data_IF_514948419831
#
_entry.id   IF_514948419831
#
_cell.length_a   1.000
_cell.length_b   1.000
_cell.length_c   1.000
_cell.angle_alpha   90.00
_cell.angle_beta   90.00
_cell.angle_gamma   90.00
#
_symmetry.space_group_name_H-M   'P 1'
#
loop_
_entity.id
_entity.type
_entity.pdbx_description
1 polymer ?
#
# COMPACT_ATOMS: atom_id res chain seq x y z
N UNK A 1 -15.11 -39.59 0.68
CA UNK A 1 -15.57 -38.78 -0.12
C UNK A 1 -13.58 -39.20 -1.30
N UNK A 2 -14.16 -38.95 -2.54
CA UNK A 2 -12.62 -39.60 -3.39
C UNK A 2 -13.02 -38.41 -3.46
N UNK A 3 -11.35 -37.67 -4.04
CA UNK A 3 -10.77 -36.66 -4.36
C UNK A 3 -10.71 -36.44 -6.03
N UNK A 4 -11.66 -37.39 -7.22
CA UNK A 4 -11.99 -37.26 -8.08
C UNK A 4 -13.58 -36.05 -8.01
N UNK A 5 -14.86 -36.81 -6.82
CA UNK A 5 -15.86 -36.11 -6.47
C UNK A 5 -15.90 -34.60 -6.04
N UNK A 6 -14.75 -34.51 -5.00
CA UNK A 6 -14.98 -33.20 -4.74
C UNK A 6 -13.92 -32.09 -5.75
N UNK A 7 -13.06 -32.45 -6.73
CA UNK A 7 -12.66 -31.92 -7.87
C UNK A 7 -14.25 -31.42 -9.19
N UNK A 8 -15.23 -32.15 -9.11
CA UNK A 8 -16.35 -31.91 -9.61
C UNK A 8 -17.16 -31.24 -8.90
N UNK A 9 -17.56 -31.22 -7.75
CA UNK A 9 -18.07 -30.51 -6.75
C UNK A 9 -17.29 -28.79 -6.47
N UNK A 10 -15.91 -28.93 -6.87
CA UNK A 10 -15.16 -27.52 -6.90
C UNK A 10 -15.74 -26.67 -8.39
N UNK A 11 -15.63 -27.70 -9.34
CA UNK A 11 -16.19 -27.51 -10.48
C UNK A 11 -17.36 -26.44 -11.13
N UNK A 12 -18.16 -26.00 -10.11
CA UNK A 12 -19.43 -26.06 -10.39
C UNK A 12 -19.60 -24.32 -10.71
N UNK A 13 -20.33 -23.81 -11.32
CA UNK A 13 -20.44 -22.31 -11.90
C UNK A 13 -19.88 -21.42 -11.15
N UNK A 14 -19.65 -21.59 -9.53
CA UNK A 14 -19.60 -20.32 -8.57
C UNK A 14 -18.43 -20.35 -8.45
N UNK A 15 -17.69 -21.23 -9.13
CA UNK A 15 -15.96 -20.82 -9.44
C UNK A 15 -15.39 -19.75 -10.67
N UNK A 16 -16.79 -19.02 -11.14
CA UNK A 16 -16.62 -18.31 -11.74
C UNK A 16 -16.77 -16.90 -11.40
N UNK A 17 -17.27 -16.81 -10.31
CA UNK A 17 -17.20 -15.48 -9.06
C UNK A 17 -15.50 -15.04 -8.89
N UNK A 18 -15.08 -15.81 -8.71
CA UNK A 18 -12.83 -15.55 -8.77
C UNK A 18 -13.22 -14.53 -10.19
N UNK A 19 -13.17 -15.66 -10.76
CA UNK A 19 -12.66 -15.24 -12.78
C UNK A 19 -13.27 -13.45 -12.75
N UNK A 20 -15.20 -13.56 -12.75
CA UNK A 20 -15.74 -12.25 -12.80
C UNK A 20 -15.12 -11.28 -11.95
N UNK A 21 -14.55 -11.29 -10.59
CA UNK A 21 -13.99 -10.35 -10.02
C UNK A 21 -12.85 -9.93 -10.13
N UNK A 22 -11.78 -10.56 -11.18
CA UNK A 22 -10.70 -10.32 -11.57
C UNK A 22 -11.03 -9.59 -12.85
N UNK A 23 -11.90 -10.04 -13.52
CA UNK A 23 -12.43 -9.24 -15.00
C UNK A 23 -12.38 -7.56 -14.37
N UNK A 24 -13.13 -7.81 -13.65
CA UNK A 24 -14.37 -6.32 -13.25
C UNK A 24 -13.07 -5.17 -12.77
N UNK A 25 -11.85 -5.91 -12.54
CA UNK A 25 -10.49 -5.17 -11.75
C UNK A 25 -9.75 -5.27 -12.06
N UNK A 26 -9.19 -5.65 -13.69
CA UNK A 26 -8.04 -5.52 -14.17
C UNK A 26 -7.93 -4.67 -15.01
N UNK A 27 -7.08 -3.92 -14.96
CA UNK A 27 -6.60 -2.52 -16.07
C UNK A 27 -5.91 -2.87 -16.99
N UNK A 28 -4.88 -3.90 -17.13
CA UNK A 28 -4.12 -4.41 -18.10
C UNK A 28 -4.56 -4.88 -18.78
N UNK A 29 -5.73 -5.96 -18.93
CA UNK A 29 -6.62 -6.28 -20.10
C UNK A 29 -8.06 -5.88 -20.34
N UNK A 30 -8.31 -5.43 -18.67
CA UNK A 30 -9.57 -4.49 -19.01
C UNK A 30 -9.82 -2.76 -18.26
N UNK A 31 -11.30 -2.64 -18.32
CA UNK A 31 -11.30 -0.71 -17.75
C UNK A 31 -11.48 -0.90 -16.47
N UNK A 32 -11.22 -1.86 -15.74
CA UNK A 32 -11.43 -1.63 -13.93
C UNK A 32 -12.88 -1.52 -13.62
N UNK A 33 -13.75 -1.83 -14.18
CA UNK A 33 -15.44 -1.08 -13.99
C UNK A 33 -15.84 -1.89 -12.38
N UNK A 34 -15.07 -2.46 -12.17
CA UNK A 34 -15.19 -3.12 -10.61
C UNK A 34 -14.93 -2.08 -9.79
N UNK A 35 -14.01 -0.80 -9.64
CA UNK A 35 -13.82 0.28 -8.91
C UNK A 35 -15.36 1.00 -9.45
N UNK A 36 -16.41 1.06 -9.77
CA UNK A 36 -17.29 1.80 -9.95
C UNK A 36 -18.32 1.50 -8.93
N UNK A 37 -18.69 1.70 -8.22
CA UNK A 37 -20.20 1.30 -6.93
C UNK A 37 -21.45 1.88 -7.82
N UNK A 38 -21.55 2.65 -8.31
CA UNK A 38 -22.79 3.49 -8.47
C UNK A 38 -23.07 2.74 -10.04
N UNK A 39 -22.02 1.96 -10.70
CA UNK A 39 -22.46 1.76 -12.18
C UNK A 39 -22.41 -0.08 -12.09
N UNK A 40 -21.96 -0.31 -10.59
CA UNK A 40 -22.08 -2.17 -10.66
C UNK A 40 -23.86 -2.27 -9.54
N UNK A 41 -23.90 -1.02 -9.06
CA UNK A 41 -25.43 -0.62 -8.21
C UNK A 41 -26.35 -0.84 -9.60
N UNK A 42 -26.22 0.23 -10.66
CA UNK A 42 -27.24 0.10 -11.95
C UNK A 42 -27.38 -0.99 -12.64
N UNK A 43 -25.91 -1.81 -12.69
CA UNK A 43 -26.17 -3.18 -13.57
C UNK A 43 -26.70 -4.31 -12.57
N UNK A 44 -26.52 -4.29 -11.55
CA UNK A 44 -27.04 -5.40 -10.68
C UNK A 44 -28.50 -5.57 -10.52
N UNK A 45 -29.10 -3.80 -10.24
CA UNK A 45 -30.48 -3.75 -10.29
C UNK A 45 -31.26 -4.38 -11.55
N UNK A 46 -30.97 -3.48 -12.30
CA UNK A 46 -31.21 -3.69 -13.84
C UNK A 46 -31.59 -5.23 -14.21
N UNK A 47 -30.43 -5.83 -13.88
CA UNK A 47 -30.44 -7.21 -13.97
C UNK A 47 -31.53 -8.16 -13.48
N UNK A 48 -31.45 -8.09 -11.76
CA UNK A 48 -32.54 -8.29 -11.03
C UNK A 48 -34.02 -8.24 -11.45
N UNK A 49 -34.12 -6.95 -11.94
CA UNK A 49 -35.75 -6.53 -12.41
C UNK A 49 -35.53 -7.52 -13.95
N UNK A 50 -35.10 -7.65 -14.48
CA UNK A 50 -35.10 -8.77 -15.87
C UNK A 50 -35.14 -9.83 -15.35
N UNK A 51 -35.05 -10.25 -14.63
CA UNK A 51 -35.10 -11.80 -14.57
C UNK A 51 -36.26 -11.92 -13.08
N UNK A 52 -37.05 -10.78 -12.74
CA UNK A 52 -38.23 -10.55 -11.84
C UNK A 52 -39.01 -10.62 -12.92
N UNK A 53 -39.06 -9.59 -13.63
CA UNK A 53 -40.35 -9.12 -14.60
C UNK A 53 -40.44 -9.79 -15.81
N UNK A 54 -39.32 -10.63 -16.89
CA UNK A 54 -39.44 -11.37 -17.74
C UNK A 54 -39.09 -13.05 -17.27
N UNK A 55 -40.71 -13.76 -17.53
CA UNK A 55 -40.30 -15.12 -17.36
C UNK A 55 -39.96 -15.71 -18.67
N UNK A 56 -39.64 -15.15 -19.50
CA UNK A 56 -39.58 -15.95 -20.80
C UNK A 56 -38.66 -16.96 -21.22
N UNK A 57 -38.04 -17.58 -21.79
CA UNK A 57 -36.97 -18.40 -22.29
C UNK A 57 -36.06 -17.16 -22.70
N UNK A 58 -36.17 -16.01 -23.13
CA UNK A 58 -35.37 -14.78 -23.69
C UNK A 58 -34.86 -13.73 -22.94
N UNK A 59 -34.87 -14.61 -21.54
CA UNK A 59 -34.70 -13.89 -20.23
C UNK A 59 -32.92 -13.36 -19.85
N UNK A 60 -32.30 -14.57 -20.03
CA UNK A 60 -30.34 -13.98 -20.36
C UNK A 60 -30.01 -13.53 -21.54
N UNK A 61 -30.85 -13.44 -22.49
CA UNK A 61 -30.42 -12.44 -23.53
C UNK A 61 -30.71 -11.40 -23.33
N UNK A 62 -32.04 -10.69 -22.98
CA UNK A 62 -32.41 -9.94 -22.39
C UNK A 62 -30.96 -8.99 -21.66
N UNK A 63 -30.84 -9.94 -20.35
CA UNK A 63 -29.73 -9.03 -19.26
C UNK A 63 -28.58 -9.17 -19.76
N UNK A 64 -28.10 -9.90 -20.58
CA UNK A 64 -27.22 -9.42 -21.79
C UNK A 64 -27.06 -8.22 -22.27
N UNK A 65 -28.48 -8.04 -22.87
CA UNK A 65 -28.22 -6.45 -23.76
C UNK A 65 -28.21 -5.65 -22.86
N UNK A 66 -29.13 -5.90 -21.98
CA UNK A 66 -28.88 -4.61 -21.06
C UNK A 66 -27.59 -3.95 -20.17
N UNK A 67 -27.04 -5.31 -19.98
CA UNK A 67 -25.66 -5.29 -19.23
C UNK A 67 -24.80 -4.46 -20.43
N UNK A 68 -24.96 -5.26 -21.94
CA UNK A 68 -24.13 -4.39 -22.75
C UNK A 68 -24.65 -2.84 -22.69
N UNK A 69 -25.62 -2.63 -23.00
CA UNK A 69 -26.05 -1.09 -22.80
C UNK A 69 -25.23 -0.36 -21.99
N UNK A 70 -25.91 -0.61 -20.74
CA UNK A 70 -25.48 0.08 -19.37
C UNK A 70 -24.10 0.68 -19.74
N UNK A 71 -22.91 -0.46 -20.06
CA UNK A 71 -21.16 -0.43 -20.03
C UNK A 71 -21.13 0.36 -21.40
N UNK A 72 -21.58 0.18 -22.32
CA UNK A 72 -21.37 0.97 -23.56
C UNK A 72 -21.93 2.21 -23.49
N UNK A 73 -22.87 2.82 -22.84
CA UNK A 73 -23.11 4.47 -22.36
C UNK A 73 -22.59 5.11 -21.61
N UNK A 74 -22.05 4.21 -20.66
CA UNK A 74 -21.43 4.50 -19.47
C UNK A 74 -19.53 5.12 -20.09
N UNK A 75 -19.07 4.50 -20.94
CA UNK A 75 -18.10 4.38 -21.62
C UNK A 75 -18.26 5.26 -22.98
N UNK A 76 -19.23 5.43 -23.36
CA UNK A 76 -19.33 5.97 -24.89
C UNK A 76 -18.25 7.67 -25.21
N UNK A 77 -17.65 8.53 -24.16
CA UNK A 77 -17.27 9.35 -24.53
C UNK A 77 -15.77 9.24 -23.96
N UNK A 78 -15.60 7.50 -23.47
CA UNK A 78 -13.85 7.28 -22.86
C UNK A 78 -13.31 7.05 -24.40
N UNK A 79 -12.73 7.39 -25.18
CA UNK A 79 -12.11 7.02 -26.36
C UNK A 79 -10.78 6.09 -25.85
N UNK A 80 -9.93 6.04 -25.03
CA UNK A 80 -8.99 5.65 -24.23
C UNK A 80 -9.48 4.57 -23.93
N UNK A 81 -10.86 3.99 -23.22
CA UNK A 81 -11.27 2.22 -22.89
C UNK A 81 -11.86 1.85 -23.74
N UNK A 82 -12.22 2.10 -24.96
CA UNK A 82 -13.80 1.73 -25.43
C UNK A 82 -12.72 0.44 -25.74
N UNK A 83 -11.77 0.21 -26.67
CA UNK A 83 -11.24 -1.37 -27.10
C UNK A 83 -11.47 -2.64 -25.49
N UNK A 84 -10.69 -1.74 -24.41
CA UNK A 84 -10.74 -2.72 -23.61
C UNK A 84 -12.28 -2.87 -22.67
N UNK A 85 -13.33 -1.57 -22.98
CA UNK A 85 -14.51 -2.03 -22.57
C UNK A 85 -14.99 -3.12 -23.55
N UNK A 86 -14.97 -3.04 -24.78
CA UNK A 86 -15.36 -3.94 -25.61
C UNK A 86 -15.17 -5.44 -25.35
N UNK A 87 -13.79 -5.56 -24.86
CA UNK A 87 -12.83 -7.02 -24.86
C UNK A 87 -13.79 -7.02 -23.73
N UNK A 88 -13.80 -6.66 -22.35
CA UNK A 88 -14.66 -7.08 -21.24
C UNK A 88 -15.90 -7.74 -21.68
N UNK A 89 -17.10 -6.99 -22.51
CA UNK A 89 -17.91 -6.89 -22.47
C UNK A 89 -17.92 -8.80 -23.77
N UNK A 90 -17.38 -8.86 -24.67
CA UNK A 90 -17.29 -10.24 -25.62
C UNK A 90 -17.01 -11.16 -24.93
N UNK A 91 -15.66 -10.85 -23.46
CA UNK A 91 -15.38 -12.37 -22.73
C UNK A 91 -16.47 -12.48 -21.69
N UNK A 92 -17.33 -11.36 -21.05
CA UNK A 92 -18.58 -11.41 -20.62
C UNK A 92 -19.26 -12.91 -21.12
N UNK A 93 -19.58 -12.38 -22.59
CA UNK A 93 -20.68 -12.90 -23.09
C UNK A 93 -20.00 -14.01 -23.03
N UNK A 94 -19.05 -14.73 -23.33
CA UNK A 94 -18.68 -15.82 -23.66
C UNK A 94 -18.46 -17.09 -22.51
N UNK A 95 -18.28 -15.54 -21.49
CA UNK A 95 -18.65 -16.61 -19.15
C UNK A 95 -19.55 -16.82 -19.35
N UNK A 96 -20.70 -16.10 -19.67
CA UNK A 96 -22.02 -16.08 -18.97
C UNK A 96 -23.01 -16.85 -20.01
N UNK A 97 -23.15 -18.20 -20.00
CA UNK A 97 -23.56 -18.88 -20.92
C UNK A 97 -24.92 -19.33 -20.86
N UNK A 98 -25.61 -19.35 -19.18
CA UNK A 98 -26.74 -19.47 -18.28
C UNK A 98 -27.05 -18.53 -17.66
N UNK A 99 -28.54 -18.65 -16.79
CA UNK A 99 -29.35 -17.79 -16.31
C UNK A 99 -28.16 -17.67 -15.13
N UNK A 100 -27.63 -19.33 -14.29
CA UNK A 100 -27.08 -19.59 -13.47
C UNK A 100 -25.47 -18.62 -12.81
N UNK A 101 -24.70 -18.60 -14.17
CA UNK A 101 -23.95 -17.98 -14.59
C UNK A 101 -24.25 -16.43 -14.50
N UNK A 102 -25.34 -15.88 -14.68
CA UNK A 102 -25.72 -14.62 -15.17
C UNK A 102 -25.57 -14.01 -13.12
N UNK A 103 -26.47 -15.21 -12.77
CA UNK A 103 -26.69 -15.16 -10.75
C UNK A 103 -25.33 -14.81 -10.59
N UNK A 104 -24.38 -15.71 -10.66
CA UNK A 104 -22.88 -15.50 -10.62
C UNK A 104 -22.44 -14.61 -10.59
N UNK A 105 -22.61 -13.46 -11.50
CA UNK A 105 -22.01 -12.62 -12.00
C UNK A 105 -22.54 -11.64 -11.08
N UNK A 106 -24.33 -11.35 -11.13
CA UNK A 106 -24.77 -10.17 -10.21
C UNK A 106 -24.20 -10.42 -8.56
N UNK A 107 -24.15 -11.68 -8.28
CA UNK A 107 -23.44 -11.84 -6.99
C UNK A 107 -22.32 -11.72 -6.50
N UNK A 108 -21.18 -11.43 -7.62
CA UNK A 108 -20.52 -11.23 -7.84
C UNK A 108 -19.95 -9.64 -7.79
N UNK A 109 -20.82 -8.91 -8.44
CA UNK A 109 -20.99 -7.42 -8.64
C UNK A 109 -21.40 -7.04 -6.96
N UNK A 110 -22.90 -7.56 -6.51
CA UNK A 110 -23.31 -7.24 -5.13
C UNK A 110 -22.73 -7.76 -3.93
N UNK A 111 -22.62 -8.74 -4.07
CA UNK A 111 -22.06 -9.45 -2.56
C UNK A 111 -20.44 -9.24 -2.70
N UNK A 112 -19.97 -8.93 -3.59
CA UNK A 112 -18.12 -9.25 -3.53
C UNK A 112 -17.68 -7.48 -4.01
N UNK A 113 -17.72 -6.94 -5.22
CA UNK A 113 -17.44 -6.20 -5.63
C UNK A 113 -16.96 -4.84 -4.35
N UNK A 114 -18.91 -4.74 -4.29
CA UNK A 114 -19.29 -3.54 -3.83
C UNK A 114 -18.92 -3.41 -2.33
N UNK A 115 -18.94 -4.81 -1.29
CA UNK A 115 -17.90 -4.95 0.18
C UNK A 115 -16.19 -4.97 -0.11
N UNK A 116 -16.05 -4.98 -1.23
CA UNK A 116 -14.53 -4.98 -1.30
C UNK A 116 -14.44 -3.55 -1.85
N UNK A 117 -14.67 -2.23 -2.81
CA UNK A 117 -14.78 -1.25 -2.28
C UNK A 117 -14.57 -1.09 -1.38
N UNK A 118 -16.00 -0.97 -0.38
CA UNK A 118 -16.04 -0.28 1.08
C UNK A 118 -14.83 -0.61 1.96
N UNK A 119 -14.47 -1.56 2.02
CA UNK A 119 -13.47 -2.38 3.02
C UNK A 119 -12.36 -1.31 2.83
N UNK A 120 -11.88 -1.87 1.41
CA UNK A 120 -10.68 -1.11 1.05
C UNK A 120 -10.58 0.43 1.04
N UNK A 121 -11.56 0.90 0.90
CA UNK A 121 -11.62 2.43 1.29
C UNK A 121 -11.75 2.36 2.69
N UNK A 122 -12.50 1.81 3.59
CA UNK A 122 -12.05 2.13 4.91
C UNK A 122 -10.85 1.90 5.56
N UNK A 123 -9.86 1.27 4.84
CA UNK A 123 -8.87 0.43 5.32
C UNK A 123 -7.59 1.79 5.18
N UNK A 124 -6.78 2.79 5.76
CA UNK A 124 -6.02 3.85 5.87
C UNK A 124 -5.36 4.06 4.49
N UNK A 125 -4.93 4.93 4.05
CA UNK A 125 -4.36 5.03 2.61
C UNK A 125 -2.69 5.52 3.32
N UNK A 126 -2.33 5.77 4.27
CA UNK A 126 -1.57 6.82 5.30
C UNK A 126 -1.73 6.14 6.75
N UNK A 127 -0.61 6.33 7.53
CA UNK A 127 -0.46 5.84 8.80
C UNK A 127 -0.56 7.43 9.91
N UNK A 128 -0.65 8.38 8.31
CA UNK A 128 -0.10 9.96 9.30
C UNK A 128 -0.81 10.43 10.08
N UNK A 129 -1.97 10.56 10.11
CA UNK A 129 -3.30 11.16 10.82
C UNK A 129 -3.68 10.49 12.26
N UNK A 130 -3.11 9.61 12.60
CA UNK A 130 -2.90 8.92 14.14
C UNK A 130 -1.71 9.20 14.58
N UNK A 131 -0.79 8.53 13.80
CA UNK A 131 0.57 8.87 13.95
C UNK A 131 1.31 10.19 14.69
N UNK A 132 0.83 11.51 13.54
CA UNK A 132 1.05 12.26 13.90
C UNK A 132 1.06 12.81 15.32
N UNK A 133 -0.55 12.66 15.63
CA UNK A 133 -1.32 12.56 17.39
C UNK A 133 -0.76 13.07 18.16
N UNK A 134 -0.35 11.35 17.95
CA UNK A 134 0.51 10.24 18.95
C UNK A 134 1.98 11.34 19.14
N UNK A 135 2.61 11.45 17.84
CA UNK A 135 4.44 11.69 17.74
C UNK A 135 3.84 12.66 18.20
N UNK A 136 3.07 13.99 18.50
CA UNK A 136 3.39 15.77 18.79
C UNK A 136 2.75 15.22 20.33
N UNK A 137 2.41 14.66 20.86
CA UNK A 137 2.22 14.65 21.94
C UNK A 137 3.21 13.94 23.33
N UNK A 138 4.37 13.21 22.15
CA UNK A 138 5.55 12.58 22.50
C UNK A 138 6.56 13.71 22.66
N UNK A 139 6.53 14.57 21.25
CA UNK A 139 7.74 15.22 21.65
C UNK A 139 7.30 16.76 22.23
N UNK A 140 6.04 16.64 22.25
CA UNK A 140 5.41 18.30 23.27
C UNK A 140 5.52 17.92 24.44
N UNK A 141 6.03 16.42 25.49
CA UNK A 141 5.96 16.13 26.56
C UNK A 141 7.96 15.82 26.80
N UNK A 142 8.43 14.84 25.75
CA UNK A 142 9.95 14.60 26.10
C UNK A 142 10.88 15.48 25.24
N UNK A 143 10.53 16.22 23.94
CA UNK A 143 11.33 16.97 23.52
C UNK A 143 12.28 15.82 22.92
N UNK A 144 13.44 16.07 22.34
CA UNK A 144 14.38 15.11 21.56
C UNK A 144 14.75 14.04 21.93
N UNK A 145 14.48 13.99 23.26
CA UNK A 145 14.43 12.45 23.94
C UNK A 145 13.79 11.57 23.35
N UNK A 146 12.25 11.99 23.23
CA UNK A 146 11.19 11.44 22.34
C UNK A 146 11.38 11.08 21.10
N UNK A 147 12.70 11.72 20.43
CA UNK A 147 12.30 11.82 18.57
C UNK A 147 12.79 10.09 18.67
N UNK A 148 13.34 9.17 19.20
CA UNK A 148 13.87 7.67 18.91
C UNK A 148 12.12 7.08 18.71
N UNK A 149 11.65 7.55 20.15
CA UNK A 149 10.10 6.83 20.48
C UNK A 149 9.07 7.01 19.34
N UNK A 150 9.01 8.44 18.90
CA UNK A 150 7.98 8.54 17.87
C UNK A 150 9.13 7.91 16.54
N UNK A 151 9.71 8.15 16.26
CA UNK A 151 10.42 7.03 14.89
C UNK A 151 10.28 5.67 14.98
N UNK A 152 10.59 5.39 15.88
CA UNK A 152 10.06 3.42 16.55
C UNK A 152 8.55 3.51 16.18
N UNK A 153 8.16 4.21 17.04
CA UNK A 153 6.47 4.10 17.15
C UNK A 153 5.94 4.60 15.93
N UNK A 154 6.30 5.30 15.00
CA UNK A 154 5.93 5.74 13.34
C UNK A 154 5.82 4.66 13.10
N UNK A 155 7.35 3.64 12.99
CA UNK A 155 7.01 2.58 12.37
C UNK A 155 6.31 0.99 12.97
N UNK A 156 6.03 1.22 13.82
CA UNK A 156 5.31 0.19 14.59
C UNK A 156 3.82 0.23 14.45
N UNK A 157 3.43 1.31 15.34
CA UNK A 157 2.25 2.20 14.77
C UNK A 157 1.37 2.40 13.91
N UNK A 158 2.21 2.54 12.71
CA UNK A 158 1.81 2.69 11.30
C UNK A 158 1.11 1.36 10.92
N UNK A 159 2.37 0.54 10.52
CA UNK A 159 1.83 -1.16 10.42
C UNK A 159 1.24 -1.76 11.45
N UNK A 160 0.99 -1.73 12.59
CA UNK A 160 0.08 -2.66 13.31
C UNK A 160 -1.00 -1.60 13.32
N UNK A 161 -1.46 -0.49 13.39
CA UNK A 161 -2.64 0.04 13.19
C UNK A 161 -3.04 0.11 11.66
N UNK A 162 -2.57 0.06 10.37
CA UNK A 162 -3.07 -0.45 9.52
C UNK A 162 -3.07 -2.06 9.10
N UNK A 163 -2.39 -3.11 9.95
CA UNK A 163 -2.93 -4.40 9.38
C UNK A 163 -4.02 -4.44 10.82
N UNK A 164 -4.42 -3.87 11.64
CA UNK A 164 -5.41 -3.79 12.70
C UNK A 164 -6.45 -3.52 12.29
N UNK A 165 -6.58 -2.50 11.21
CA UNK A 165 -7.35 -1.62 10.36
C UNK A 165 -7.81 -2.82 9.15
N UNK A 166 -6.90 -3.48 8.61
CA UNK A 166 -6.79 -4.55 7.30
C UNK A 166 -8.08 -5.55 8.04
N UNK A 167 -7.48 -6.09 9.74
CA UNK A 167 -7.91 -7.40 9.74
C UNK A 167 -9.72 -6.90 10.38
N UNK A 168 -9.85 -6.00 10.59
CA UNK A 168 -11.16 -5.34 11.01
C UNK A 168 -11.99 -5.63 9.97
N UNK A 169 -11.67 -4.60 9.05
CA UNK A 169 -12.68 -4.63 7.23
C UNK A 169 -12.58 -5.84 6.79
N UNK A 170 -11.41 -7.01 6.80
CA UNK A 170 -11.76 -7.80 5.93
C UNK A 170 -12.50 -9.15 7.09
N UNK A 171 -12.77 -9.17 8.18
CA UNK A 171 -13.55 -9.85 9.50
C UNK A 171 -14.76 -9.70 9.06
N UNK A 172 -14.91 -8.36 9.21
CA UNK A 172 -16.80 -7.66 9.18
C UNK A 172 -17.40 -7.98 7.89
N UNK A 173 -16.49 -7.32 6.99
CA UNK A 173 -17.20 -8.02 5.31
C UNK A 173 -17.11 -9.39 4.97
N UNK A 174 -16.25 -10.10 5.74
CA UNK A 174 -16.42 -11.60 5.52
C UNK A 174 -17.48 -12.18 6.10
N UNK A 175 -17.45 -11.94 7.21
CA UNK A 175 -18.93 -12.17 8.06
C UNK A 175 -20.08 -11.92 7.93
N UNK A 176 -20.18 -10.44 7.26
CA UNK A 176 -21.29 -10.04 6.65
C UNK A 176 -21.50 -10.57 5.48
N UNK A 177 -21.03 -11.09 4.34
CA UNK A 177 -21.38 -11.85 3.70
C UNK A 177 -21.39 -13.82 3.60
N UNK A 178 -21.00 -14.41 4.37
CA UNK A 178 -21.20 -15.55 5.14
C UNK A 178 -22.85 -15.81 5.46
N UNK A 179 -23.26 -14.25 6.43
CA UNK A 179 -24.57 -14.74 7.03
C UNK A 179 -25.66 -14.43 5.66
N UNK A 180 -25.40 -13.52 4.54
CA UNK A 180 -25.90 -13.32 3.37
C UNK A 180 -26.07 -14.76 2.16
N UNK A 181 -24.67 -15.58 2.26
CA UNK A 181 -24.98 -16.67 1.17
C UNK A 181 -25.73 -17.98 2.98
N UNK A 182 -25.81 -17.70 3.90
CA UNK A 182 -26.34 -18.51 4.69
C UNK A 182 -27.71 -18.81 5.06
N UNK A 183 -28.59 -17.26 4.17
CA UNK A 183 -29.56 -16.40 4.18
C UNK A 183 -30.26 -17.31 2.38
N UNK A 184 -28.87 -17.98 1.61
CA UNK A 184 -29.41 -18.56 0.21
C UNK A 184 -29.59 -19.92 0.17
N UNK A 185 -31.11 -20.28 0.11
CA UNK A 185 -31.54 -21.97 0.51
C UNK A 185 -30.65 -22.71 -0.99
N UNK A 186 -29.93 -21.82 -1.90
CA UNK A 186 -29.48 -22.45 -3.63
C UNK A 186 -28.13 -22.80 -3.38
N UNK A 187 -27.26 -22.25 -2.41
CA UNK A 187 -25.91 -22.68 -2.17
C UNK A 187 -25.85 -23.95 -1.09
N UNK A 188 -24.63 -24.81 -1.66
CA UNK A 188 -23.97 -25.99 -0.53
C UNK A 188 -22.88 -25.24 0.14
N UNK A 189 -22.93 -25.81 1.38
CA UNK A 189 -21.43 -25.23 2.11
C UNK A 189 -20.15 -25.24 1.12
N UNK A 190 -20.07 -25.80 0.19
CA UNK A 190 -19.08 -25.68 -0.74
C UNK A 190 -18.42 -25.02 -1.67
N UNK A 191 -20.07 -24.05 -1.69
CA UNK A 191 -20.56 -22.92 -3.27
C UNK A 191 -19.99 -21.48 -1.97
N UNK A 192 -20.37 -21.70 -0.71
CA UNK A 192 -20.46 -21.48 0.15
C UNK A 192 -18.97 -20.50 0.06
N UNK A 193 -18.10 -21.42 0.76
CA UNK A 193 -16.56 -22.19 0.62
C UNK A 193 -15.92 -20.92 -0.56
N UNK A 194 -16.55 -21.01 -1.96
CA UNK A 194 -15.80 -20.52 -2.96
C UNK A 194 -16.22 -19.14 -3.34
N UNK A 195 -17.23 -18.92 -3.34
CA UNK A 195 -17.66 -16.97 -2.79
C UNK A 195 -17.14 -16.93 -2.47
N UNK A 196 -17.13 -17.18 -0.47
CA UNK A 196 -16.17 -16.21 0.45
C UNK A 196 -14.62 -16.75 0.60
N UNK A 197 -14.05 -17.62 -0.60
CA UNK A 197 -12.52 -17.37 -0.54
C UNK A 197 -12.25 -16.73 -2.04
N UNK A 198 -12.91 -16.37 -2.71
CA UNK A 198 -12.84 -15.76 -4.38
C UNK A 198 -13.07 -14.25 -3.38
N UNK A 199 -13.84 -13.51 -2.30
CA UNK A 199 -13.39 -12.56 -1.65
C UNK A 199 -12.46 -11.88 -0.86
N UNK A 200 -12.01 -13.07 -0.41
CA UNK A 200 -10.64 -13.30 0.63
C UNK A 200 -9.63 -13.07 -0.67
N UNK A 201 -9.16 -13.75 -1.68
CA UNK A 201 -8.16 -13.76 -2.16
C UNK A 201 -7.87 -12.32 -2.96
N UNK A 202 -9.37 -11.69 -3.45
CA UNK A 202 -9.24 -10.27 -4.09
C UNK A 202 -9.00 -9.16 -3.11
N UNK A 203 -9.80 -9.34 -1.77
CA UNK A 203 -9.07 -8.32 -0.78
C UNK A 203 -7.71 -8.35 -0.41
N UNK A 204 -6.80 -9.86 -0.17
CA UNK A 204 -5.85 -9.85 0.22
C UNK A 204 -4.75 -9.29 -0.94
N UNK A 205 -5.10 -9.39 -2.12
CA UNK A 205 -4.71 -8.69 -3.51
C UNK A 205 -4.58 -7.21 -3.35
N UNK A 206 -5.65 -6.55 -3.06
CA UNK A 206 -6.14 -4.95 -3.01
C UNK A 206 -5.37 -4.49 -1.65
N UNK A 207 -5.36 -5.24 -0.62
CA UNK A 207 -4.58 -4.62 -0.09
C UNK A 207 -3.23 -4.60 0.25
N UNK A 208 -2.94 -5.50 -0.15
CA UNK A 208 -1.51 -5.76 -0.92
C UNK A 208 -0.97 -4.97 -1.64
N UNK A 209 -1.96 -4.47 -2.35
CA UNK A 209 -0.93 -3.30 -3.36
C UNK A 209 -1.51 -1.94 -2.17
N UNK A 210 -2.54 -1.86 -1.33
CA UNK A 210 -2.41 -0.60 -0.56
C UNK A 210 -0.42 -0.95 0.38
N UNK A 211 -0.68 -1.75 0.65
CA UNK A 211 0.96 -2.54 1.50
C UNK A 211 2.07 -1.88 0.47
N UNK A 212 2.18 -1.75 -0.18
CA UNK A 212 3.68 -1.18 -1.06
C UNK A 212 3.26 -0.31 -1.33
N UNK A 213 2.30 0.87 -1.73
CA UNK A 213 2.08 2.43 -1.79
C UNK A 213 2.29 3.01 -0.25
N UNK A 214 1.73 2.39 0.58
CA UNK A 214 2.35 3.24 2.18
C UNK A 214 4.02 2.63 2.90
N UNK A 215 4.71 1.18 2.36
CA UNK A 215 5.76 1.19 2.51
C UNK A 215 6.86 1.99 1.83
N UNK A 216 6.37 2.72 0.34
CA UNK A 216 7.05 3.95 0.17
C UNK A 216 7.21 5.18 0.30
N UNK A 217 6.32 5.72 1.72
CA UNK A 217 5.79 7.24 2.00
C UNK A 217 6.07 7.32 3.85
N UNK A 218 5.82 6.30 4.20
CA UNK A 218 6.14 6.06 5.68
C UNK A 218 7.22 6.72 6.27
N UNK A 219 8.51 6.52 5.94
CA UNK A 219 9.55 7.28 6.63
C UNK A 219 9.98 8.88 6.39
N UNK A 220 9.47 9.10 4.81
CA UNK A 220 9.93 10.21 4.47
C UNK A 220 8.56 11.58 5.19
N UNK A 221 7.49 10.90 5.35
CA UNK A 221 6.27 11.87 6.35
C UNK A 221 7.09 12.00 7.99
N UNK A 222 7.37 11.07 8.69
CA UNK A 222 8.53 11.48 9.68
C UNK A 222 9.07 12.29 9.66
N UNK A 223 9.95 11.87 9.02
CA UNK A 223 11.16 13.45 8.55
C UNK A 223 10.48 14.61 8.20
N UNK A 224 9.82 14.56 7.26
CA UNK A 224 8.80 15.33 7.06
C UNK A 224 8.21 16.31 8.26
N UNK A 225 7.30 15.61 9.48
CA UNK A 225 6.64 16.27 10.43
C UNK A 225 7.78 16.47 11.69
N UNK A 226 9.13 15.35 11.52
CA UNK A 226 9.80 15.99 12.43
C UNK A 226 10.44 17.52 11.94
N UNK A 227 11.11 17.54 11.10
CA UNK A 227 11.68 18.81 10.68
C UNK A 227 10.66 19.96 10.95
N UNK A 228 9.44 20.09 10.47
CA UNK A 228 8.20 20.29 10.66
C UNK A 228 8.09 21.14 11.97
N UNK A 229 8.07 20.19 12.95
CA UNK A 229 7.73 20.12 14.46
C UNK A 229 9.09 21.33 14.88
N UNK A 230 10.10 20.74 14.80
CA UNK A 230 11.52 21.63 14.91
C UNK A 230 11.57 23.00 14.14
N UNK A 231 10.55 23.28 13.39
CA UNK A 231 10.61 24.53 12.62
C UNK A 231 11.89 24.73 11.59
N UNK A 232 12.24 23.52 11.37
CA UNK A 232 13.68 23.34 10.83
C UNK A 232 13.19 23.89 9.35
N UNK A 233 13.81 24.70 8.52
CA UNK A 233 13.41 25.43 7.35
C UNK A 233 14.32 23.55 5.99
N UNK A 234 13.39 23.45 5.12
CA UNK A 234 14.06 22.53 4.07
C UNK A 234 14.83 23.23 3.03
N UNK A 235 15.89 22.80 2.32
CA UNK A 235 16.12 23.57 0.97
C UNK A 235 15.68 22.30 0.45
N UNK A 236 15.84 22.86 -1.36
CA UNK A 236 15.32 22.25 -2.23
C UNK A 236 16.59 21.06 -2.76
N UNK A 237 16.35 19.86 -3.49
CA UNK A 237 17.36 19.11 -3.61
C UNK A 237 18.56 19.78 -4.70
N UNK A 238 19.31 19.36 -4.50
CA UNK A 238 20.19 19.82 -5.53
C UNK A 238 19.50 19.21 -7.07
N UNK A 239 20.06 19.91 -8.18
CA UNK A 239 19.30 19.35 -9.28
C UNK A 239 20.26 18.92 -10.12
N UNK A 240 20.00 16.80 -10.37
CA UNK A 240 20.56 16.16 -11.46
C UNK A 240 22.01 15.47 -10.08
N UNK A 241 21.45 15.94 -8.60
CA UNK A 241 21.78 14.89 -7.41
C UNK A 241 21.42 13.42 -7.48
N UNK A 242 22.30 12.75 -8.05
CA UNK A 242 22.33 11.08 -8.38
C UNK A 242 22.63 10.54 -6.64
N UNK A 243 22.52 10.26 -6.50
CA UNK A 243 23.41 9.32 -5.16
C UNK A 243 23.12 8.20 -4.81
N UNK A 244 23.56 7.13 -4.92
CA UNK A 244 23.53 5.89 -4.92
C UNK A 244 22.68 5.99 -3.44
N UNK A 245 22.51 6.31 -2.55
CA UNK A 245 21.35 5.97 -1.56
C UNK A 245 20.61 7.76 -1.61
N UNK A 246 19.31 6.84 -1.70
CA UNK A 246 17.97 8.19 -1.91
C UNK A 246 17.90 8.90 -0.62
N UNK A 247 18.06 10.14 -0.77
CA UNK A 247 17.97 11.41 0.32
C UNK A 247 16.91 11.76 -0.05
N UNK A 248 16.26 11.69 0.98
CA UNK A 248 14.28 11.93 1.32
C UNK A 248 14.36 13.50 1.51
N UNK A 249 14.86 14.47 2.37
CA UNK A 249 14.91 15.86 2.45
C UNK A 249 16.39 16.41 2.25
N UNK A 250 16.09 18.06 2.35
CA UNK A 250 17.41 18.22 2.55
C UNK A 250 17.46 19.97 3.43
N UNK A 251 18.32 19.74 3.97
CA UNK A 251 18.33 21.36 4.83
C UNK A 251 20.01 22.37 4.52
N UNK A 252 19.94 23.52 4.49
CA UNK A 252 20.69 24.28 4.02
C UNK A 252 21.15 24.82 5.10
N UNK A 253 22.92 24.76 5.48
CA UNK A 253 24.05 24.83 6.42
C UNK A 253 23.97 26.57 6.44
N UNK A 254 24.75 27.22 7.49
CA UNK A 254 25.19 28.24 7.55
C UNK A 254 25.85 28.99 6.53
N UNK A 255 26.89 28.12 6.12
CA UNK A 255 28.11 28.05 5.24
C UNK A 255 27.34 28.37 3.97
N UNK A 256 25.65 27.23 3.59
CA UNK A 256 25.24 27.72 2.29
C UNK A 256 25.87 26.09 1.61
N UNK A 257 26.11 25.38 2.21
CA UNK A 257 26.25 23.60 2.21
C UNK A 257 25.04 23.49 2.53
N UNK A 258 24.90 21.93 1.95
CA UNK A 258 23.52 21.08 2.16
C UNK A 258 23.79 19.65 3.03
N UNK A 259 23.02 19.55 3.94
CA UNK A 259 22.38 18.47 4.72
C UNK A 259 21.84 17.45 3.92
N UNK A 260 22.28 16.45 3.37
CA UNK A 260 20.82 15.55 3.07
C UNK A 260 20.64 14.54 4.11
N UNK A 261 19.13 14.73 4.00
CA UNK A 261 18.74 13.38 5.08
C UNK A 261 18.23 12.26 4.41
N UNK A 262 18.46 11.39 4.79
CA UNK A 262 17.63 9.90 4.65
C UNK A 262 17.43 8.92 5.52
N UNK A 263 16.19 8.14 5.46
CA UNK A 263 15.49 7.71 6.57
C UNK A 263 15.01 6.25 5.47
N UNK A 264 15.70 5.18 6.60
CA UNK A 264 15.49 3.54 6.08
C UNK A 264 15.46 2.86 7.20
N UNK A 265 14.63 1.81 6.98
CA UNK A 265 13.94 0.98 8.55
C UNK A 265 15.79 0.19 8.19
N UNK A 266 16.11 -0.24 7.06
CA UNK A 266 17.23 -1.07 7.31
C UNK A 266 18.43 -0.19 5.60
N UNK A 267 19.52 -0.74 5.60
CA UNK A 267 20.72 -0.30 4.58
C UNK A 267 20.68 -1.07 2.85
N UNK A 268 20.46 -2.56 3.71
CA UNK A 268 20.99 -3.84 3.51
C UNK A 268 21.97 -3.64 2.37
N UNK A 269 21.65 -4.52 1.45
CA UNK A 269 22.82 -4.34 0.46
C UNK A 269 23.24 -3.24 -0.98
N UNK A 270 22.13 -2.18 -0.45
CA UNK A 270 22.17 -1.03 -1.61
C UNK A 270 23.01 0.17 -1.43
N UNK A 271 23.80 -0.39 -0.23
CA UNK A 271 25.36 0.59 0.25
C UNK A 271 26.00 0.37 -0.98
N UNK A 272 26.50 -0.99 -1.15
CA UNK A 272 27.28 -1.30 -2.19
C UNK A 272 27.26 -0.94 -3.35
N UNK A 273 26.27 -0.32 -4.09
CA UNK A 273 26.13 0.42 -5.29
C UNK A 273 26.81 2.05 -5.34
N UNK A 274 27.36 2.33 -3.57
CA UNK A 274 27.78 3.32 -3.64
C UNK A 274 28.91 4.16 -4.59
N UNK A 275 28.88 4.84 -5.11
CA UNK A 275 29.29 4.91 -6.36
C UNK A 275 29.88 6.58 -6.08
N UNK A 276 29.41 7.26 -4.91
CA UNK A 276 29.52 8.80 -4.85
C UNK A 276 30.63 8.76 -4.30
N UNK A 277 32.02 9.22 -4.90
CA UNK A 277 32.74 10.12 -4.38
C UNK A 277 32.99 11.39 -3.86
N UNK A 278 33.09 11.55 -2.32
CA UNK A 278 33.17 12.93 -2.17
C UNK A 278 33.39 14.04 -2.87
N UNK A 279 33.92 13.59 -3.83
CA UNK A 279 33.82 15.16 -5.31
C UNK A 279 32.34 14.99 -5.79
N UNK A 280 31.83 14.28 -6.16
CA UNK A 280 30.32 14.52 -6.23
C UNK A 280 29.55 15.62 -5.00
N UNK A 281 29.78 15.27 -3.80
CA UNK A 281 29.38 15.91 -2.45
C UNK A 281 30.12 17.48 -2.45
N UNK A 282 31.32 17.37 -2.98
CA UNK A 282 31.88 19.12 -3.30
C UNK A 282 31.02 19.71 -4.73
N UNK A 283 30.72 18.95 -5.69
CA UNK A 283 29.96 19.64 -6.38
C UNK A 283 28.90 20.39 -6.40
N UNK A 284 27.81 19.40 -5.49
CA UNK A 284 26.44 19.54 -5.29
C UNK A 284 27.02 20.22 -3.28
N UNK A 285 27.89 20.65 -3.17
CA UNK A 285 27.74 21.32 -1.74
C UNK A 285 27.30 20.77 -1.28
N UNK A 286 27.41 19.58 -1.12
CA UNK A 286 26.36 18.44 -0.08
C UNK A 286 27.79 18.26 1.06
N UNK A 287 27.58 18.95 2.55
CA UNK A 287 28.48 18.83 3.47
C UNK A 287 28.53 17.31 4.30
N UNK A 288 27.32 16.73 4.28
CA UNK A 288 27.34 15.67 5.09
C UNK A 288 25.82 14.88 4.52
N UNK A 289 25.74 13.20 4.55
CA UNK A 289 24.69 12.81 4.31
C UNK A 289 24.56 12.35 5.58
N UNK A 290 22.88 12.60 6.27
CA UNK A 290 22.66 11.98 7.61
C UNK A 290 21.42 10.48 7.49
N UNK A 291 22.47 9.61 8.18
CA UNK A 291 21.69 8.14 7.70
C UNK A 291 20.42 8.27 8.90
N UNK A 292 19.05 8.19 9.06
CA UNK A 292 18.37 8.11 10.34
C UNK A 292 17.97 6.27 10.20
N UNK A 293 18.22 5.42 10.80
CA UNK A 293 17.62 3.76 10.90
C UNK A 293 17.19 3.64 11.94
N UNK A 294 16.30 2.71 11.47
CA UNK A 294 15.85 2.11 12.51
C UNK A 294 16.03 0.84 13.09
N UNK A 295 16.09 -0.17 11.97
CA UNK A 295 16.67 -1.27 12.23
C UNK A 295 18.08 -1.50 11.51
N UNK A 296 18.84 -1.55 12.41
CA UNK A 296 20.66 -1.74 12.10
C UNK A 296 21.73 -2.71 12.35
N UNK A 297 20.62 -4.13 12.77
CA UNK A 297 21.57 -5.03 12.72
C UNK A 297 21.82 -5.28 11.56
N UNK A 298 21.92 -4.70 10.40
CA UNK A 298 22.63 -5.42 9.17
C UNK A 298 23.53 -4.29 8.92
N UNK A 299 23.88 -3.37 9.56
CA UNK A 299 25.40 -2.69 9.82
C UNK A 299 26.22 -3.26 10.16
N UNK A 300 27.35 -3.54 9.17
CA UNK A 300 28.30 -4.17 9.66
C UNK A 300 29.69 -2.98 9.80
N UNK A 301 30.52 -3.45 10.29
CA UNK A 301 31.67 -2.00 10.57
C UNK A 301 32.21 -1.77 9.38
N UNK A 302 32.55 -2.76 8.53
CA UNK A 302 32.76 -1.84 6.69
C UNK A 302 32.19 -1.41 6.34
N UNK A 303 30.77 -1.33 6.30
CA UNK A 303 29.65 -0.81 5.47
C UNK A 303 29.59 0.71 6.43
N UNK A 304 29.92 0.85 8.16
CA UNK A 304 30.03 2.17 8.40
C UNK A 304 31.28 2.87 8.55
N UNK A 305 32.03 1.85 8.06
CA UNK A 305 33.85 2.16 7.91
C UNK A 305 33.31 3.44 6.60
N UNK A 306 33.44 2.59 5.31
CA UNK A 306 33.24 2.79 4.17
C UNK A 306 32.12 4.20 3.92
N UNK A 307 30.91 4.06 4.58
CA UNK A 307 29.95 5.17 3.85
C UNK A 307 30.56 6.20 5.21
N UNK A 308 31.12 6.06 6.00
CA UNK A 308 31.25 7.11 7.10
C UNK A 308 32.90 8.04 6.53
N UNK A 309 33.73 7.37 5.63
CA UNK A 309 34.86 7.92 4.83
C UNK A 309 34.24 8.83 3.75
N UNK A 310 32.74 8.35 3.58
CA UNK A 310 32.60 9.22 2.11
C UNK A 310 31.55 10.52 2.95
N UNK A 311 31.62 10.97 4.10
CA UNK A 311 31.20 11.81 5.08
C UNK A 311 29.25 11.67 5.27
N UNK A 312 28.99 10.34 5.69
CA UNK A 312 28.02 9.54 5.65
C UNK A 312 27.61 9.81 7.49
N UNK A 313 26.76 10.14 8.10
CA UNK A 313 26.73 9.73 9.66
C UNK A 313 25.68 8.84 10.00
N UNK A 314 25.38 8.00 10.69
CA UNK A 314 24.42 7.38 11.09
C UNK A 314 23.63 7.35 12.33
N UNK A 315 22.49 7.81 12.38
CA UNK A 315 21.80 8.17 13.75
C UNK A 315 20.96 6.44 13.94
N UNK A 316 21.68 5.65 14.83
CA UNK A 316 20.71 4.46 15.47
C UNK A 316 19.83 5.19 16.89
N UNK A 317 18.92 3.80 16.95
CA UNK A 317 18.04 4.27 18.22
C UNK A 317 18.74 3.90 19.40
N UNK A 318 18.56 4.81 19.90
CA UNK A 318 19.22 5.02 21.77
C UNK A 318 19.86 3.81 22.91
N UNK A 319 18.94 3.04 22.28
CA UNK A 319 19.08 1.87 22.89
C UNK A 319 20.14 0.60 21.95
N UNK A 320 19.83 0.97 21.01
CA UNK A 320 20.65 -0.15 20.14
C UNK A 320 21.83 -0.42 20.56
N UNK A 321 22.32 -2.05 20.24
CA UNK A 321 23.40 -2.83 20.76
C UNK A 321 24.73 -2.62 19.39
N UNK A 322 24.15 -1.88 18.46
CA UNK A 322 24.94 -1.52 17.44
C UNK A 322 25.38 -0.15 17.28
N UNK A 323 24.59 0.96 17.87
CA UNK A 323 25.17 2.03 18.44
C UNK A 323 26.34 1.96 19.30
N UNK A 324 25.91 1.24 21.00
CA UNK A 324 26.40 0.93 22.09
C UNK A 324 28.06 0.21 21.51
N UNK A 325 28.04 -0.22 20.37
CA UNK A 325 29.50 -1.42 20.10
C UNK A 325 29.98 -0.21 19.09
N UNK A 326 29.84 0.77 18.48
CA UNK A 326 30.18 1.69 17.74
C UNK A 326 30.89 2.73 18.26
N UNK A 327 30.45 3.52 19.53
CA UNK A 327 30.21 4.70 20.14
C UNK A 327 32.01 3.72 20.79
N UNK A 328 31.73 2.88 21.36
CA UNK A 328 33.20 2.28 22.04
C UNK A 328 34.49 1.85 21.00
N UNK A 329 34.02 2.15 19.86
CA UNK A 329 34.92 1.77 18.47
C UNK A 329 35.47 2.77 18.45
N UNK A 330 37.19 2.84 18.31
CA UNK A 330 37.80 4.08 17.67
C UNK A 330 37.94 4.66 16.61
N UNK A 331 37.55 4.01 15.82
CA UNK A 331 36.89 5.13 14.11
C UNK A 331 35.59 5.06 14.31
N UNK A 332 34.59 4.06 14.11
CA UNK A 332 32.85 4.04 14.08
C UNK A 332 32.13 5.06 14.81
N UNK A 333 33.05 5.98 16.14
CA UNK A 333 32.15 6.91 17.06
C UNK A 333 32.09 7.77 16.08
N UNK A 334 32.75 8.20 15.01
CA UNK A 334 32.73 9.58 14.56
C UNK A 334 31.39 9.32 13.68
N UNK A 335 31.32 8.05 12.92
CA UNK A 335 30.51 8.06 11.99
C UNK A 335 29.11 7.47 12.58
N UNK A 336 28.45 7.60 13.89
CA UNK A 336 27.56 6.64 14.35
C UNK A 336 27.24 7.77 15.67
N UNK A 337 26.35 7.84 15.66
CA UNK A 337 25.52 8.90 16.72
C UNK A 337 23.71 8.01 17.06
N UNK A 338 23.69 8.22 18.17
CA UNK A 338 22.06 8.07 19.25
C UNK A 338 21.19 8.97 18.22
N UNK A 339 19.88 8.77 17.56
CA UNK A 339 19.12 9.13 17.13
C UNK A 339 18.56 10.45 17.94
N UNK A 340 18.02 10.89 19.34
CA UNK A 340 18.17 11.80 20.48
C UNK A 340 19.05 13.08 19.66
N UNK A 341 20.46 12.88 19.26
CA UNK A 341 21.33 14.18 18.60
C UNK A 341 20.99 14.46 17.78
N UNK A 342 20.33 13.90 16.78
CA UNK A 342 19.79 13.99 15.19
C UNK A 342 18.94 15.49 15.23
N UNK A 343 18.64 16.27 15.46
CA UNK A 343 18.33 17.13 15.45
C UNK A 343 19.04 18.25 16.22
N UNK A 344 19.58 17.99 17.48
CA UNK A 344 20.87 19.08 18.16
C UNK A 344 21.85 19.29 16.89
N UNK A 345 22.31 18.17 16.20
CA UNK A 345 23.83 18.23 14.94
C UNK A 345 22.93 18.91 14.24
N UNK A 346 21.55 19.06 13.33
CA UNK A 346 21.11 19.70 12.37
C UNK A 346 21.29 21.30 12.93
N UNK A 347 20.77 21.54 14.47
CA UNK A 347 20.99 23.00 14.65
C UNK A 347 21.78 23.11 14.24
N UNK A 348 23.25 22.80 15.48
CA UNK A 348 24.43 23.16 15.27
C UNK A 348 24.87 23.53 13.49
N UNK A 349 24.27 23.01 12.72
CA UNK A 349 25.02 23.74 11.32
C UNK A 349 24.30 24.21 10.46
N UNK A 350 22.78 24.85 10.90
CA UNK A 350 22.49 26.04 10.36
C UNK A 350 22.35 27.33 11.58
N UNK A 351 22.67 27.15 12.59
CA UNK A 351 23.10 28.28 13.32
C UNK A 351 24.53 28.86 13.10
#
# INVERSE_FOLDING_TARGET
MKPTDLLSEIRNPWHKVYWFSRMLISSDKYAKIGNEPKLLTLITSSLRVIARDNKGDNTLELQKHVLKNIIEERFKKATKNIDRVRRLLNDLDLEISNSFEMDAFILTCENIMLPLNQAISNIPSDDKEFTLNIAKTYLDVEGDKGLATVISLWDDIGVKGCLTAERTEIVKAFSTLKVILSSEYLLSEIDKDIVLTSFVQEFERRAGQKRKQRAGGSLEDVTNFILGYYKIKRAEAPSHFQADLEVDNWVKTKDGWLIGISCKRTIRERWKNVSSSTEVYNRFKVKNIFHVVTYDEDLSDDKLTLLGEQRQIFYLPDDSRRLKHALNHVGLRNYVRPISQFINDIRKQIK
#
